data_IF_904375280211
#
_entry.id   IF_904375280211
#
_cell.length_a   1.000
_cell.length_b   1.000
_cell.length_c   1.000
_cell.angle_alpha   90.00
_cell.angle_beta   90.00
_cell.angle_gamma   90.00
#
_symmetry.space_group_name_H-M   'P 1'
#
loop_
_entity.id
_entity.type
_entity.pdbx_description
1 polymer ?
#
# COMPACT_ATOMS: atom_id res chain seq x y z
N UNK A 1 14.59 0.93 -2.31
CA UNK A 1 13.81 -0.06 -1.34
C UNK A 1 12.69 0.32 -0.76
N UNK A 2 11.33 -0.06 -0.90
CA UNK A 2 10.23 0.46 -1.30
C UNK A 2 8.74 -0.74 -0.59
N UNK A 3 9.12 -2.17 -0.42
CA UNK A 3 7.63 -2.46 -0.03
C UNK A 3 8.72 -3.83 1.21
N UNK A 4 7.48 -3.48 2.33
CA UNK A 4 8.08 -4.54 3.30
C UNK A 4 6.63 -4.47 4.03
N UNK A 5 6.53 -5.62 4.96
CA UNK A 5 5.45 -5.46 5.78
C UNK A 5 5.66 -5.80 7.18
N UNK A 6 4.85 -5.39 7.77
CA UNK A 6 4.51 -5.50 9.36
C UNK A 6 3.26 -5.80 9.28
N UNK A 7 2.24 -6.44 10.37
CA UNK A 7 0.83 -6.56 10.20
C UNK A 7 0.15 -5.41 11.42
N UNK A 8 1.13 -4.78 11.70
CA UNK A 8 0.91 -3.41 12.37
C UNK A 8 2.07 -2.41 11.71
N UNK A 9 1.14 -0.75 11.39
CA UNK A 9 1.95 0.26 10.57
C UNK A 9 2.68 0.92 11.58
N UNK A 10 2.87 0.64 13.42
CA UNK A 10 3.46 1.47 14.40
C UNK A 10 4.57 0.29 14.75
N UNK A 11 4.99 -0.98 13.69
CA UNK A 11 5.91 -1.54 14.74
C UNK A 11 7.24 -1.61 13.51
N UNK A 12 8.54 -1.71 14.36
CA UNK A 12 9.72 -1.06 13.74
C UNK A 12 10.37 -2.23 12.57
N UNK A 13 10.14 -3.39 12.89
CA UNK A 13 10.80 -4.78 12.36
C UNK A 13 10.26 -5.23 11.01
N UNK A 14 10.65 -5.47 10.05
CA UNK A 14 10.46 -5.49 8.49
C UNK A 14 10.76 -6.89 7.74
N UNK A 15 9.56 -7.70 7.67
CA UNK A 15 9.85 -8.32 6.22
C UNK A 15 10.03 -7.70 4.33
N UNK A 16 11.28 -7.71 4.17
CA UNK A 16 11.30 -6.49 3.09
C UNK A 16 11.27 -7.27 1.97
N UNK A 17 10.85 -6.94 0.72
CA UNK A 17 10.85 -7.38 -0.91
C UNK A 17 12.42 -6.02 -1.03
N UNK A 18 13.44 -7.08 -0.97
CA UNK A 18 14.13 -6.25 -1.43
C UNK A 18 14.98 -6.67 -2.70
N UNK A 19 15.95 -6.15 -3.17
CA UNK A 19 16.60 -6.02 -4.83
C UNK A 19 16.87 -7.39 -5.47
N UNK A 20 16.96 -8.64 -4.20
CA UNK A 20 17.39 -9.77 -4.41
C UNK A 20 15.80 -10.43 -4.87
N UNK A 21 14.92 -9.62 -4.14
CA UNK A 21 13.65 -10.78 -4.25
C UNK A 21 12.74 -10.28 -5.97
N UNK A 22 13.03 -9.31 -6.13
CA UNK A 22 13.15 -8.99 -7.29
C UNK A 22 13.91 -9.31 -8.04
N UNK A 23 15.49 -9.23 -8.40
CA UNK A 23 16.23 -10.02 -9.18
C UNK A 23 15.60 -11.84 -9.69
N UNK A 24 15.20 -11.95 -8.17
CA UNK A 24 14.88 -13.76 -8.15
C UNK A 24 13.26 -13.95 -8.94
N UNK A 25 12.31 -13.03 -8.60
CA UNK A 25 11.07 -12.53 -9.32
C UNK A 25 11.34 -12.40 -11.04
N UNK A 26 12.01 -12.32 -11.60
CA UNK A 26 12.08 -11.71 -12.93
C UNK A 26 13.14 -13.04 -13.49
N UNK A 27 14.38 -13.60 -12.63
CA UNK A 27 15.08 -14.60 -13.20
C UNK A 27 13.74 -16.31 -12.95
N UNK A 28 13.36 -16.04 -11.74
CA UNK A 28 13.03 -17.77 -11.57
C UNK A 28 10.99 -17.79 -12.20
N UNK A 29 10.75 -17.09 -12.43
CA UNK A 29 8.92 -16.23 -12.54
C UNK A 29 8.19 -17.22 -11.48
N UNK A 30 8.85 -16.99 -10.83
CA UNK A 30 7.85 -17.57 -9.34
C UNK A 30 7.39 -16.81 -8.67
N UNK A 31 6.02 -17.47 -8.15
CA UNK A 31 4.88 -16.36 -7.54
C UNK A 31 5.26 -16.13 -6.19
N UNK A 32 5.29 -14.61 -6.37
CA UNK A 32 5.98 -14.52 -4.73
C UNK A 32 4.17 -12.88 -4.17
N UNK A 33 3.82 -14.01 -2.42
CA UNK A 33 2.92 -13.39 -2.34
C UNK A 33 3.21 -12.51 -1.13
N UNK A 34 3.10 -11.23 -1.28
CA UNK A 34 3.31 -10.31 -0.42
C UNK A 34 2.15 -9.75 0.81
N UNK A 35 1.89 -9.53 1.74
CA UNK A 35 0.61 -9.11 2.61
C UNK A 35 1.17 -8.03 2.99
N UNK A 36 -0.13 -7.06 3.04
CA UNK A 36 -0.13 -5.90 3.71
C UNK A 36 -1.45 -5.71 4.15
N UNK A 37 -1.78 -5.46 5.94
CA UNK A 37 -2.63 -4.90 6.33
C UNK A 37 -3.49 -6.56 5.77
N UNK A 38 -3.29 -7.80 5.91
CA UNK A 38 -4.20 -8.67 5.32
C UNK A 38 -4.73 -8.67 4.04
N UNK A 39 -4.08 -7.86 3.02
CA UNK A 39 -4.68 -7.64 2.13
C UNK A 39 -3.06 -8.71 1.41
N UNK A 40 -3.79 -9.81 0.68
CA UNK A 40 -2.43 -10.39 -0.39
C UNK A 40 -2.31 -9.96 -1.41
N UNK A 41 -0.89 -9.27 -2.13
CA UNK A 41 -0.70 -8.88 -3.28
C UNK A 41 0.20 -10.48 -3.99
N UNK A 42 0.05 -10.68 -5.02
CA UNK A 42 0.43 -11.48 -5.58
C UNK A 42 1.31 -10.71 -6.68
N UNK A 43 2.49 -11.17 -6.88
CA UNK A 43 3.73 -10.72 -7.91
C UNK A 43 4.20 -12.26 -8.26
N UNK A 44 4.49 -11.68 -9.94
CA UNK A 44 4.77 -12.97 -10.54
C UNK A 44 4.71 -12.20 -12.44
N UNK A 45 6.02 -12.50 -13.01
CA UNK A 45 6.75 -12.02 -14.02
C UNK A 45 5.78 -13.19 -15.02
N UNK A 46 5.39 -12.63 -16.41
CA UNK A 46 5.27 -13.85 -17.31
C UNK A 46 5.41 -13.56 -18.06
N UNK A 47 6.05 -14.51 -19.01
CA UNK A 47 6.51 -14.23 -20.65
C UNK A 47 5.56 -14.78 -21.78
N UNK A 48 4.42 -15.91 -21.04
CA UNK A 48 3.33 -16.55 -21.81
C UNK A 48 1.85 -15.80 -21.34
N UNK A 49 1.01 -15.10 -22.71
CA UNK A 49 -0.20 -14.91 -22.24
C UNK A 49 -1.24 -15.66 -21.42
N UNK A 50 -1.09 -17.37 -21.72
CA UNK A 50 -2.14 -17.85 -21.09
C UNK A 50 -1.56 -18.08 -19.62
N UNK A 51 -0.30 -18.33 -19.62
CA UNK A 51 0.02 -18.69 -18.05
C UNK A 51 -0.63 -17.33 -17.28
N UNK A 52 -0.31 -16.22 -17.30
CA UNK A 52 -1.05 -14.89 -16.95
C UNK A 52 -2.73 -15.03 -17.07
N UNK A 53 -3.20 -15.36 -17.69
CA UNK A 53 -4.47 -15.72 -17.38
C UNK A 53 -5.00 -16.63 -16.41
N UNK A 54 -3.92 -18.00 -16.58
CA UNK A 54 -4.42 -18.86 -15.81
C UNK A 54 -3.84 -18.48 -14.22
N UNK A 55 -3.16 -17.79 -13.45
CA UNK A 55 -3.05 -17.31 -12.76
C UNK A 55 -4.20 -16.08 -12.06
N UNK A 56 -4.63 -15.16 -12.72
CA UNK A 56 -5.57 -14.51 -12.53
C UNK A 56 -6.84 -15.27 -12.36
N UNK A 57 -7.13 -16.48 -13.09
CA UNK A 57 -8.30 -17.73 -12.46
C UNK A 57 -8.09 -18.18 -11.18
N UNK A 58 -6.90 -19.08 -10.90
CA UNK A 58 -6.19 -19.39 -9.78
C UNK A 58 -6.52 -17.96 -8.62
N UNK A 59 -6.04 -16.98 -9.03
CA UNK A 59 -6.17 -16.30 -7.30
C UNK A 59 -7.14 -15.15 -7.54
N UNK A 60 -8.32 -15.50 -7.65
CA UNK A 60 -9.56 -14.06 -7.51
C UNK A 60 -9.93 -13.25 -6.50
N UNK A 61 -8.98 -14.01 -5.56
CA UNK A 61 -9.29 -13.41 -4.32
C UNK A 61 -8.60 -12.42 -3.68
N UNK A 62 -7.62 -12.80 -4.68
CA UNK A 62 -6.04 -11.96 -3.90
C UNK A 62 -6.20 -10.47 -5.16
N UNK A 63 -5.66 -9.03 -4.44
CA UNK A 63 -5.05 -8.05 -5.79
C UNK A 63 -4.42 -8.56 -6.40
N UNK A 64 -4.00 -8.09 -7.24
CA UNK A 64 -3.05 -8.13 -8.71
C UNK A 64 -2.61 -7.20 -9.01
N UNK A 65 -1.12 -7.49 -8.96
CA UNK A 65 -0.18 -6.18 -9.56
C UNK A 65 0.05 -6.73 -10.65
N UNK A 66 -0.19 -6.56 -11.78
CA UNK A 66 0.06 -7.29 -13.24
C UNK A 66 0.80 -5.85 -13.88
N UNK A 67 2.43 -6.53 -14.03
CA UNK A 67 3.24 -5.73 -14.61
C UNK A 67 3.27 -6.52 -16.08
N UNK A 68 3.61 -5.58 -17.06
CA UNK A 68 3.63 -6.11 -18.34
C UNK A 68 4.47 -5.48 -19.53
N UNK A 69 4.67 -5.78 -20.64
CA UNK A 69 5.22 -4.85 -21.58
C UNK A 69 4.22 -4.29 -22.24
N UNK A 70 4.81 -3.67 -23.21
CA UNK A 70 3.16 -2.56 -24.14
C UNK A 70 2.53 -3.77 -25.53
N UNK A 71 3.18 -4.61 -25.60
CA UNK A 71 3.12 -5.30 -26.41
C UNK A 71 1.82 -6.87 -26.16
N UNK A 72 2.51 -7.35 -25.00
CA UNK A 72 2.18 -7.85 -24.32
C UNK A 72 1.12 -7.57 -23.64
N UNK A 73 0.44 -6.39 -22.98
CA UNK A 73 -0.28 -5.70 -22.29
C UNK A 73 -1.43 -5.27 -23.11
N UNK A 74 -1.71 -4.97 -24.63
CA UNK A 74 -2.32 -5.02 -25.68
C UNK A 74 -3.07 -6.13 -25.79
N UNK A 75 -2.82 -7.34 -25.48
CA UNK A 75 -3.30 -8.87 -25.86
C UNK A 75 -3.77 -9.41 -24.59
N UNK A 76 -3.13 -9.00 -23.69
CA UNK A 76 -3.57 -9.52 -21.94
C UNK A 76 -4.82 -8.64 -21.80
N UNK A 77 -4.37 -7.39 -21.59
CA UNK A 77 -5.21 -6.68 -20.28
C UNK A 77 -6.89 -6.63 -20.76
N UNK A 78 -6.87 -6.69 -21.99
CA UNK A 78 -8.11 -7.05 -22.54
C UNK A 78 -8.98 -7.51 -22.34
N UNK A 79 -8.93 -8.93 -22.37
CA UNK A 79 -8.87 -10.70 -21.84
C UNK A 79 -8.57 -10.40 -20.15
N UNK A 80 -8.46 -10.01 -19.66
CA UNK A 80 -7.50 -10.13 -18.49
C UNK A 80 -9.05 -9.19 -17.78
N UNK A 81 -9.22 -8.13 -18.30
CA UNK A 81 -10.46 -6.80 -17.63
C UNK A 81 -11.71 -7.29 -17.78
N UNK A 82 -11.85 -7.94 -19.09
CA UNK A 82 -13.10 -8.23 -19.51
C UNK A 82 -13.18 -9.79 -18.51
N UNK A 83 -12.47 -10.43 -18.50
CA UNK A 83 -12.59 -11.69 -17.96
C UNK A 83 -12.93 -11.32 -16.53
N UNK A 84 -12.21 -10.78 -15.52
CA UNK A 84 -12.09 -10.63 -13.98
C UNK A 84 -11.91 -9.00 -13.69
N UNK A 85 -12.54 -8.27 -14.39
CA UNK A 85 -13.13 -6.93 -13.66
C UNK A 85 -13.21 -7.02 -12.45
N UNK A 86 -14.57 -8.09 -11.44
CA UNK A 86 -14.55 -8.08 -10.00
C UNK A 86 -13.49 -7.83 -9.73
N UNK A 87 -12.33 -8.34 -10.04
CA UNK A 87 -11.00 -8.31 -9.03
C UNK A 87 -10.25 -7.13 -9.12
N UNK A 88 -10.22 -5.99 -9.88
CA UNK A 88 -10.43 -4.72 -10.16
C UNK A 88 -11.01 -3.68 -9.92
N UNK A 89 -12.01 -4.13 -8.94
CA UNK A 89 -12.59 -2.91 -8.23
C UNK A 89 -12.89 -3.48 -6.77
N UNK A 90 -12.75 -2.38 -6.02
CA UNK A 90 -12.84 -2.11 -4.86
C UNK A 90 -14.45 -2.93 -4.03
N UNK A 91 -14.47 -4.00 -3.01
CA UNK A 91 -15.12 -4.09 -2.90
C UNK A 91 -16.53 -3.49 -1.76
N UNK A 92 -15.70 -2.56 -1.11
CA UNK A 92 -16.34 -1.58 -0.60
C UNK A 92 -17.06 -0.26 -1.23
N UNK A 93 -16.26 0.17 -2.32
CA UNK A 93 -16.15 1.51 -2.98
C UNK A 93 -16.48 1.08 -4.47
N UNK A 94 -17.00 0.25 -4.68
CA UNK A 94 -17.12 -0.07 -6.10
C UNK A 94 -16.81 0.64 -6.86
N UNK A 95 -15.51 0.88 -6.84
CA UNK A 95 -14.49 1.54 -7.52
C UNK A 95 -13.64 1.03 -8.19
N UNK A 96 -13.25 0.87 -9.77
CA UNK A 96 -11.62 0.06 -9.69
C UNK A 96 -10.83 1.21 -9.44
N UNK A 97 -9.62 0.21 -9.28
CA UNK A 97 -8.42 0.84 -9.44
C UNK A 97 -7.33 -0.02 -10.22
N UNK A 98 -6.68 0.98 -10.21
CA UNK A 98 -5.07 0.78 -11.73
C UNK A 98 -4.31 -0.15 -10.63
N UNK A 99 -4.15 -1.61 -11.60
CA UNK A 99 -3.41 -2.44 -11.07
C UNK A 99 -2.62 -3.03 -12.26
N UNK A 100 -2.73 -2.77 -13.22
CA UNK A 100 -2.26 -3.27 -14.50
C UNK A 100 -1.39 -1.98 -14.48
N UNK A 101 0.32 -2.49 -14.77
CA UNK A 101 1.63 -1.53 -14.98
C UNK A 101 1.96 -1.82 -16.15
N UNK A 102 1.85 -0.87 -17.18
CA UNK A 102 2.25 -1.19 -18.62
C UNK A 102 3.62 -0.66 -18.56
N UNK A 103 5.05 -1.06 -18.89
CA UNK A 103 6.27 -0.56 -19.33
C UNK A 103 6.44 -1.02 -20.72
N UNK A 104 6.67 0.50 -21.40
CA UNK A 104 6.85 0.53 -23.09
C UNK A 104 7.90 1.66 -23.00
N UNK A 105 8.33 1.42 -24.00
CA UNK A 105 9.55 2.46 -24.84
C UNK A 105 8.54 3.51 -25.87
N UNK A 106 7.48 3.85 -26.09
CA UNK A 106 6.68 4.32 -26.47
C UNK A 106 5.31 4.16 -26.02
N UNK A 107 4.80 5.53 -25.38
CA UNK A 107 3.51 5.00 -25.08
C UNK A 107 2.35 5.95 -26.05
N UNK A 108 2.54 6.73 -26.78
CA UNK A 108 1.57 7.68 -27.74
C UNK A 108 1.40 6.00 -28.79
N UNK A 109 1.93 5.14 -28.71
CA UNK A 109 1.80 4.00 -29.85
C UNK A 109 1.27 2.90 -29.25
N UNK A 110 0.67 2.79 -27.79
CA UNK A 110 -0.10 1.96 -27.01
C UNK A 110 -1.72 2.75 -26.47
N UNK A 111 -1.55 4.17 -26.92
CA UNK A 111 -2.88 4.99 -26.53
C UNK A 111 -4.11 4.42 -27.49
N UNK A 112 -3.64 3.59 -28.45
CA UNK A 112 -4.84 2.86 -28.59
C UNK A 112 -6.34 1.93 -28.40
N UNK A 113 -5.27 1.13 -27.80
CA UNK A 113 -5.80 0.32 -26.98
C UNK A 113 -5.78 0.77 -25.45
N UNK A 114 -5.39 1.42 -25.14
CA UNK A 114 -5.60 1.37 -23.71
C UNK A 114 -6.51 2.83 -23.01
N UNK A 115 -6.69 3.48 -23.90
CA UNK A 115 -7.80 4.16 -23.69
C UNK A 115 -9.23 3.60 -22.80
N UNK A 116 -9.40 2.44 -23.85
CA UNK A 116 -10.39 1.84 -22.71
C UNK A 116 -10.43 1.14 -21.43
N UNK A 117 -8.97 1.71 -21.26
CA UNK A 117 -8.78 0.65 -19.86
C UNK A 117 -7.88 1.96 -18.98
N UNK A 118 -8.60 2.74 -19.00
CA UNK A 118 -7.50 3.89 -18.00
C UNK A 118 -7.75 4.33 -16.81
N UNK A 119 -9.08 3.00 -16.38
CA UNK A 119 -9.45 2.92 -14.60
C UNK A 119 -8.49 1.69 -14.34
N UNK A 120 -7.76 1.25 -14.95
CA UNK A 120 -7.24 -0.56 -15.00
C UNK A 120 -5.99 -0.27 -15.05
N UNK A 121 -4.98 0.45 -15.99
CA UNK A 121 -4.02 0.73 -16.51
C UNK A 121 -3.21 1.84 -16.15
N UNK A 122 -2.42 1.57 -16.04
CA UNK A 122 -0.97 2.42 -15.65
C UNK A 122 0.11 2.28 -17.26
N UNK A 123 0.70 3.58 -17.43
CA UNK A 123 1.29 3.18 -18.23
C UNK A 123 3.19 4.08 -18.01
N UNK A 124 4.01 3.51 -18.20
CA UNK A 124 4.88 4.12 -17.84
C UNK A 124 6.20 3.75 -18.65
N UNK A 125 7.17 4.57 -19.19
CA UNK A 125 8.36 4.28 -20.15
C UNK A 125 9.80 4.50 -19.49
N UNK A 126 9.87 4.60 -17.97
CA UNK A 126 10.98 4.24 -16.91
C UNK A 126 10.90 3.78 -15.96
N UNK A 127 11.90 2.81 -16.22
CA UNK A 127 11.38 1.57 -14.58
C UNK A 127 11.44 2.22 -13.57
N UNK A 128 12.48 3.39 -13.51
CA UNK A 128 12.36 4.34 -11.86
C UNK A 128 11.34 4.76 -11.35
N UNK A 129 10.10 4.64 -12.23
CA UNK A 129 8.51 5.54 -11.88
C UNK A 129 7.93 4.51 -11.46
N UNK A 130 7.92 3.38 -11.49
CA UNK A 130 7.42 1.76 -11.27
C UNK A 130 7.01 2.01 -9.57
N UNK A 131 8.20 2.15 -8.91
CA UNK A 131 7.79 1.44 -7.66
C UNK A 131 7.23 2.78 -6.96
N UNK A 132 7.40 3.93 -7.34
CA UNK A 132 6.75 5.43 -7.20
C UNK A 132 5.39 5.56 -7.27
N UNK A 133 4.80 4.99 -8.53
CA UNK A 133 3.39 5.16 -8.97
C UNK A 133 2.97 3.97 -7.91
N UNK A 134 3.31 2.91 -7.85
CA UNK A 134 2.73 1.63 -7.32
C UNK A 134 2.73 1.68 -5.71
N UNK A 135 4.21 2.77 -4.71
CA UNK A 135 3.91 2.84 -3.39
C UNK A 135 2.65 4.06 -3.41
N UNK A 136 2.50 4.56 -4.31
CA UNK A 136 1.63 5.97 -4.62
C UNK A 136 -0.21 5.72 -4.64
N UNK A 137 -0.25 4.41 -5.56
CA UNK A 137 -1.54 4.03 -5.91
C UNK A 137 -1.75 2.97 -4.17
N UNK A 138 -1.20 2.50 -3.58
CA UNK A 138 -1.40 1.71 -2.70
C UNK A 138 -1.55 2.96 -1.49
N UNK A 139 -0.85 3.66 -1.31
CA UNK A 139 -1.43 5.00 -0.36
C UNK A 139 -2.76 5.68 -0.66
N UNK A 140 -2.98 6.12 -2.18
CA UNK A 140 -4.47 5.81 -2.23
C UNK A 140 -5.26 5.31 -2.21
N UNK A 141 -5.14 4.05 -2.23
CA UNK A 141 -6.44 3.24 -1.89
C UNK A 141 -6.22 2.99 -0.26
N UNK A 142 -5.20 3.25 0.39
CA UNK A 142 -5.72 2.99 1.97
C UNK A 142 -6.19 4.57 2.70
N UNK A 143 -6.10 5.44 2.31
CA UNK A 143 -6.46 6.69 2.05
C UNK A 143 -8.60 6.72 2.11
N UNK A 144 -8.45 5.88 0.54
CA UNK A 144 -9.73 6.36 0.38
C UNK A 144 -10.80 4.94 1.70
N UNK A 145 -10.09 4.28 1.58
CA UNK A 145 -10.23 2.90 2.55
C UNK A 145 -10.70 3.90 4.20
N UNK A 146 -9.63 4.33 4.69
CA UNK A 146 -9.77 4.77 5.71
C UNK A 146 -10.65 6.28 5.98
N UNK A 147 -10.64 6.46 4.47
CA UNK A 147 -12.09 7.66 4.56
C UNK A 147 -14.05 7.05 4.62
N UNK A 148 -13.90 5.67 4.01
CA UNK A 148 -14.74 5.72 3.89
C UNK A 148 -15.65 4.96 5.39
N UNK A 149 -14.77 3.89 6.02
CA UNK A 149 -14.91 3.69 7.49
C UNK A 149 -15.41 4.17 8.18
N UNK A 150 -17.18 4.05 8.38
CA UNK A 150 -17.65 4.89 9.67
C UNK A 150 -16.94 5.24 11.03
N UNK A 151 -16.46 6.67 11.03
CA UNK A 151 -16.00 7.34 12.67
C UNK A 151 -16.66 6.55 13.49
N UNK A 152 -17.99 6.30 13.34
CA UNK A 152 -18.71 6.42 14.32
C UNK A 152 -18.96 5.16 15.46
N UNK A 153 -18.43 4.29 14.54
CA UNK A 153 -18.19 2.55 14.71
C UNK A 153 -17.55 1.78 14.78
N UNK A 154 -16.40 2.60 13.85
CA UNK A 154 -14.95 1.50 13.42
C UNK A 154 -14.03 2.57 13.21
N UNK A 155 -13.89 3.69 14.15
CA UNK A 155 -12.67 4.68 14.05
C UNK A 155 -11.13 4.16 14.45
N UNK A 156 -11.43 2.92 15.07
CA UNK A 156 -9.73 2.19 14.78
C UNK A 156 -9.19 1.63 13.99
N UNK A 157 -10.52 0.92 13.37
CA UNK A 157 -10.20 0.58 11.69
C UNK A 157 -9.64 1.40 10.82
N UNK A 158 -10.78 2.28 10.51
CA UNK A 158 -10.07 3.71 9.65
C UNK A 158 -9.17 4.51 9.78
N UNK A 159 -8.66 4.24 11.69
CA UNK A 159 -7.14 4.94 11.75
C UNK A 159 -6.04 3.93 10.99
N UNK A 160 -6.04 2.64 11.29
CA UNK A 160 -5.08 1.36 11.03
C UNK A 160 -4.70 2.11 8.96
N UNK A 161 -5.85 1.93 8.32
CA UNK A 161 -5.49 2.36 7.14
C UNK A 161 -5.27 3.61 6.89
N UNK A 162 -5.75 4.97 7.60
CA UNK A 162 -4.70 5.89 7.26
C UNK A 162 -3.25 6.07 7.86
N UNK A 163 -2.85 5.55 8.62
CA UNK A 163 -1.59 5.48 9.13
C UNK A 163 -0.78 4.85 8.14
N UNK A 164 -1.36 3.28 7.65
CA UNK A 164 -1.31 3.21 6.25
C UNK A 164 -0.72 4.05 4.84
N UNK A 165 -1.83 4.53 4.48
CA UNK A 165 -1.95 5.87 3.36
C UNK A 165 -0.69 6.63 4.24
N UNK A 166 -0.44 7.22 5.03
CA UNK A 166 0.59 8.34 5.98
C UNK A 166 1.79 7.97 5.40
N UNK A 167 1.70 6.64 5.80
CA UNK A 167 3.56 5.49 5.75
C UNK A 167 4.12 5.72 4.82
N UNK A 168 3.09 5.10 3.29
CA UNK A 168 3.42 4.91 2.00
C UNK A 168 3.45 6.65 1.59
N UNK A 169 2.55 7.19 1.51
CA UNK A 169 2.73 8.78 0.94
C UNK A 169 4.39 8.99 1.61
N UNK A 170 4.82 9.15 2.96
CA UNK A 170 6.15 9.80 3.42
C UNK A 170 7.20 8.77 2.23
N UNK A 171 6.75 7.22 2.13
CA UNK A 171 8.08 6.65 1.47
C UNK A 171 7.94 7.39 0.21
N UNK A 172 6.99 7.36 -0.47
CA UNK A 172 6.73 8.22 -1.90
C UNK A 172 7.37 9.49 -1.79
N UNK A 173 7.02 10.09 -0.98
CA UNK A 173 7.91 11.13 -1.10
C UNK A 173 9.45 11.23 -1.22
N UNK A 174 10.29 10.45 -0.70
CA UNK A 174 11.36 10.10 -0.39
C UNK A 174 11.73 9.30 -1.69
N UNK A 175 10.90 8.49 -2.31
CA UNK A 175 11.85 8.06 -3.89
C UNK A 175 11.66 9.32 -4.86
N UNK A 176 10.82 10.20 -4.64
CA UNK A 176 10.66 11.17 -5.69
C UNK A 176 11.47 12.58 -4.92
N UNK A 177 12.27 12.47 -3.86
CA UNK A 177 13.17 13.64 -3.32
C UNK A 177 14.93 12.56 -4.00
N UNK A 178 15.03 11.29 -4.21
CA UNK A 178 15.91 10.42 -4.79
C UNK A 178 16.23 10.65 -6.30
N UNK A 179 15.24 11.07 -7.00
CA UNK A 179 15.30 11.43 -8.54
C UNK A 179 15.87 12.74 -8.57
N UNK A 180 16.12 13.59 -7.94
CA UNK A 180 16.45 15.07 -7.59
C UNK A 180 17.98 15.02 -6.61
N UNK A 181 19.05 14.85 -7.33
CA UNK A 181 19.86 14.94 -6.46
C UNK A 181 20.62 16.72 -7.64
N UNK A 182 19.86 18.03 -7.01
CA UNK A 182 20.50 18.86 -6.31
C UNK A 182 20.38 19.37 -5.11
N UNK A 183 20.53 20.09 -4.30
CA UNK A 183 20.47 20.92 -3.14
C UNK A 183 19.53 20.63 -1.96
N UNK A 184 19.73 20.31 -0.96
CA UNK A 184 19.31 20.53 0.25
C UNK A 184 18.03 21.65 0.74
N UNK A 185 16.57 21.23 0.01
CA UNK A 185 15.78 21.94 0.19
C UNK A 185 14.61 20.94 0.87
N UNK A 186 14.38 21.94 2.33
CA UNK A 186 13.25 21.07 3.43
C UNK A 186 12.07 20.66 2.71
N UNK A 187 11.46 20.02 2.04
CA UNK A 187 10.27 19.20 2.12
C UNK A 187 9.18 20.08 2.46
N UNK A 188 8.79 20.80 1.49
CA UNK A 188 6.95 21.37 1.60
C UNK A 188 5.79 20.05 1.98
N UNK A 189 5.76 19.13 3.17
CA UNK A 189 4.42 18.58 2.89
C UNK A 189 3.52 18.42 1.15
N UNK A 190 3.79 17.31 1.03
CA UNK A 190 2.78 17.19 -0.45
C UNK A 190 1.24 17.42 0.03
N UNK A 191 0.17 17.64 -0.67
CA UNK A 191 -1.22 18.02 -0.48
C UNK A 191 -1.36 16.45 0.19
N UNK A 192 -1.37 15.56 -0.37
CA UNK A 192 -2.03 13.83 -0.24
C UNK A 192 -1.41 13.64 1.30
N UNK A 193 -0.29 13.60 1.77
CA UNK A 193 0.57 13.64 3.01
C UNK A 193 -0.29 14.48 4.16
N UNK A 194 -1.01 15.57 4.16
CA UNK A 194 -1.72 16.94 4.78
C UNK A 194 -3.25 16.55 4.68
N UNK A 195 -3.68 15.70 4.00
CA UNK A 195 -4.85 15.54 3.89
C UNK A 195 -5.36 14.33 4.85
N UNK A 196 -3.98 13.10 4.77
CA UNK A 196 -3.89 12.20 5.10
C UNK A 196 -3.84 12.69 6.63
N UNK A 197 -3.21 13.56 7.02
CA UNK A 197 -3.05 13.98 8.35
C UNK A 197 -3.85 14.12 9.64
N UNK A 198 -4.53 15.52 8.14
CA UNK A 198 -6.16 16.44 8.91
C UNK A 198 -7.16 15.32 9.10
N UNK A 199 -7.31 14.23 8.41
CA UNK A 199 -8.03 13.15 8.74
C UNK A 199 -7.87 12.56 10.31
N UNK A 200 -6.74 12.03 10.22
CA UNK A 200 -6.69 11.11 11.16
C UNK A 200 -6.97 12.07 12.43
N UNK A 201 -6.30 12.86 12.99
CA UNK A 201 -6.10 14.20 13.80
C UNK A 201 -7.71 14.36 13.99
N UNK A 202 -8.42 14.39 13.07
CA UNK A 202 -10.34 14.57 12.70
C UNK A 202 -10.84 13.50 13.46
N UNK A 203 -10.28 12.30 13.34
CA UNK A 203 -10.51 11.29 14.05
C UNK A 203 -10.35 10.91 15.45
N UNK A 204 -8.89 11.38 15.83
CA UNK A 204 -8.22 11.00 16.99
C UNK A 204 -8.69 12.04 17.94
N UNK A 205 -9.24 13.38 17.41
CA UNK A 205 -10.29 14.34 18.54
C UNK A 205 -11.29 14.01 18.53
N UNK A 206 -12.10 13.55 18.19
CA UNK A 206 -13.22 12.73 18.48
C UNK A 206 -13.27 11.54 19.33
N UNK A 207 -12.20 10.65 19.84
CA UNK A 207 -11.78 9.33 20.10
C UNK A 207 -12.42 10.05 21.69
N UNK A 208 -12.53 9.18 22.41
CA UNK A 208 -12.11 9.37 24.40
C UNK A 208 -10.98 9.30 24.34
N UNK A 209 -10.24 10.65 25.21
CA UNK A 209 -8.77 10.33 25.70
C UNK A 209 -8.89 9.52 26.99
N UNK A 210 -8.65 8.23 27.24
CA UNK A 210 -8.63 7.41 27.78
C UNK A 210 -8.08 8.04 29.05
N UNK A 211 -8.81 8.02 29.91
CA UNK A 211 -8.57 8.80 31.30
C UNK A 211 -7.97 8.08 32.33
N UNK A 212 -6.80 7.57 31.97
CA UNK A 212 -5.64 6.71 32.57
C UNK A 212 -4.69 7.83 33.44
N UNK A 213 -5.14 9.28 33.99
CA UNK A 213 -4.48 9.74 35.06
C UNK A 213 -4.83 9.54 36.37
N UNK A 214 -5.50 8.31 37.11
CA UNK A 214 -5.93 8.45 38.33
C UNK A 214 -5.68 7.26 39.07
N UNK A 215 -4.44 6.93 39.42
CA UNK A 215 -4.19 5.64 40.11
C UNK A 215 -2.72 6.20 40.74
N UNK A 216 -1.62 6.47 41.60
CA UNK A 216 -2.59 7.18 42.69
C UNK A 216 -1.52 7.77 43.64
N UNK A 217 -2.08 8.95 43.78
CA UNK A 217 -1.81 9.51 45.49
C UNK A 217 -2.49 8.47 46.43
N UNK A 218 -1.75 8.98 48.19
CA UNK A 218 -2.13 8.36 49.17
C UNK A 218 -1.83 6.91 49.47
N UNK A 219 -0.97 6.60 49.98
CA UNK A 219 -1.14 5.76 51.44
C UNK A 219 0.72 6.49 51.97
N UNK A 220 1.16 6.74 52.49
CA UNK A 220 2.01 7.09 53.79
C UNK A 220 1.61 6.52 54.61
N UNK A 221 2.14 5.10 55.05
CA UNK A 221 1.81 4.81 56.25
C UNK A 221 2.99 3.74 56.51
N UNK A 222 4.66 5.33 57.22
CA UNK A 222 5.56 4.47 58.07
C UNK A 222 5.11 4.12 59.36
N UNK A 223 4.90 3.14 59.61
CA UNK A 223 6.08 1.95 60.91
C UNK A 223 6.32 0.86 61.38
N UNK A 224 6.89 0.38 62.58
CA UNK A 224 8.35 0.23 61.51
C UNK A 224 8.55 -0.85 62.30
N UNK A 225 9.82 -1.71 62.35
CA UNK A 225 10.32 -2.75 62.89
C UNK A 225 10.17 -3.45 64.46
N UNK A 226 9.99 -4.98 64.22
CA UNK A 226 9.60 -5.74 65.55
C UNK A 226 10.74 -6.89 65.49
N UNK A 227 11.57 -7.08 66.06
CA UNK A 227 12.66 -8.09 65.62
C UNK A 227 12.53 -9.52 65.84
N UNK A 228 12.69 -10.65 66.13
CA UNK A 228 13.57 -12.02 66.76
C UNK A 228 12.74 -13.32 66.59
N UNK A 229 13.06 -14.31 65.85
CA UNK A 229 13.53 -15.77 67.05
C UNK A 229 12.18 -16.54 67.24
N UNK A 230 12.05 -17.72 66.33
CA UNK A 230 12.15 -18.96 67.18
C UNK A 230 12.33 -20.21 66.40
#
# INVERSE_FOLDING_TARGET
KAFGSNTDPRCETWTMLNDNDYDQMVVSGEAVSVVFEGVVFLLQAFDDEQDCLKAFEKNPDKRIFFITSGTMGRSAVPKIIEGYRNIFTDPIADKSYSSVYVFCGDIEKQMDWCMDYLDYVQMFDHEADLLQRMTHDIADYFFERGRRIPKDTESQEALKHLYWAKRLYHQYEKLDMKKGTDDHIPTKESKESRDVNAFIESIESELPKDSSDERGKDSDNDEPCGEACS
#
